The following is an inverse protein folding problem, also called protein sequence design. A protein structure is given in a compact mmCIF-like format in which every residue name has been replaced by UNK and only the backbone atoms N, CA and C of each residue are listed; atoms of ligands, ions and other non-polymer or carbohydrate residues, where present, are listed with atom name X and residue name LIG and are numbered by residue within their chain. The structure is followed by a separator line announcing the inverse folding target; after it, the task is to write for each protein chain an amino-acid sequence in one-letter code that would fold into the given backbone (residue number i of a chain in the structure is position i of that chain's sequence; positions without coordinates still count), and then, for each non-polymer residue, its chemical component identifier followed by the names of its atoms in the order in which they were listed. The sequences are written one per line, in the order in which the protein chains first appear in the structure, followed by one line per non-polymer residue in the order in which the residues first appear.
data_IF_129349245440
#
_entry.id   IF_129349245440
#
_cell.length_a   1.000
_cell.length_b   1.000
_cell.length_c   1.000
_cell.angle_alpha   90.00
_cell.angle_beta   90.00
_cell.angle_gamma   90.00
#
_symmetry.space_group_name_H-M   'P 1'
#
loop_
_entity.id
_entity.type
_entity.pdbx_description
1 polymer ?
#
# COMPACT_ATOMS: atom_id res chain seq x y z
N UNK A 1 12.76 -20.42 -1.92
CA UNK A 1 13.99 -19.78 -2.43
C UNK A 1 14.45 -20.64 -3.35
N UNK A 2 15.10 -21.76 -3.34
CA UNK A 2 15.51 -22.66 -3.91
C UNK A 2 14.67 -23.15 -5.30
N UNK A 3 13.42 -23.40 -4.83
CA UNK A 3 12.71 -23.91 -5.93
C UNK A 3 12.01 -22.99 -6.58
N UNK A 4 12.29 -21.38 -6.52
CA UNK A 4 11.64 -20.34 -7.17
C UNK A 4 12.82 -19.79 -8.23
N UNK A 5 14.36 -19.97 -7.38
CA UNK A 5 15.31 -19.50 -8.36
C UNK A 5 15.04 -20.49 -9.18
N UNK A 6 15.57 -21.56 -9.34
CA UNK A 6 15.67 -22.98 -9.94
C UNK A 6 14.86 -23.29 -11.45
N UNK A 7 13.39 -22.72 -10.50
CA UNK A 7 12.01 -22.44 -12.03
C UNK A 7 12.21 -21.51 -12.79
N UNK A 8 13.21 -20.32 -12.15
CA UNK A 8 12.98 -19.22 -13.16
C UNK A 8 14.56 -18.94 -13.75
N UNK A 9 15.36 -20.16 -14.14
CA UNK A 9 17.13 -19.97 -14.14
C UNK A 9 17.48 -18.66 -13.67
N UNK A 10 17.09 -18.50 -12.10
CA UNK A 10 18.21 -17.08 -11.64
C UNK A 10 19.29 -17.90 -10.51
N UNK A 11 20.50 -17.59 -10.30
CA UNK A 11 21.10 -17.88 -9.27
C UNK A 11 20.65 -17.43 -8.36
N UNK A 12 21.29 -18.10 -7.10
CA UNK A 12 20.69 -17.68 -5.74
C UNK A 12 21.24 -16.68 -5.51
N UNK A 13 22.70 -16.11 -5.82
CA UNK A 13 23.11 -15.40 -5.42
C UNK A 13 22.84 -13.69 -6.03
N UNK A 14 22.27 -14.21 -7.25
CA UNK A 14 21.61 -13.04 -8.11
C UNK A 14 20.44 -12.42 -7.27
N UNK A 15 19.83 -13.88 -6.73
CA UNK A 15 18.48 -13.47 -5.77
C UNK A 15 18.92 -12.63 -4.54
N UNK A 16 19.83 -12.85 -3.99
CA UNK A 16 20.01 -12.67 -2.88
C UNK A 16 20.89 -10.70 -2.24
N UNK A 17 21.02 -10.68 -3.91
CA UNK A 17 21.73 -9.20 -4.35
C UNK A 17 20.44 -8.20 -4.38
N UNK A 18 19.01 -8.63 -4.26
CA UNK A 18 17.76 -7.47 -4.02
C UNK A 18 17.12 -7.58 -3.41
N UNK A 19 16.52 -9.28 -2.83
CA UNK A 19 15.67 -9.70 -1.46
C UNK A 19 16.44 -10.84 -0.92
N UNK A 20 16.50 -10.46 0.35
CA UNK A 20 16.74 -11.30 1.51
C UNK A 20 15.84 -12.63 1.82
N UNK A 21 14.90 -12.49 1.36
CA UNK A 21 13.74 -13.63 1.16
C UNK A 21 12.83 -13.71 0.31
N UNK A 22 12.00 -14.70 0.27
CA UNK A 22 10.70 -15.04 -0.74
C UNK A 22 9.69 -14.03 0.04
N UNK A 23 9.69 -13.58 0.99
CA UNK A 23 8.71 -13.22 2.25
C UNK A 23 8.79 -11.24 1.75
N UNK A 24 10.08 -11.20 1.47
CA UNK A 24 10.77 -9.28 1.63
C UNK A 24 10.08 -9.17 -0.54
N UNK A 25 10.06 -10.34 -1.13
CA UNK A 25 9.91 -10.50 -2.38
C UNK A 25 8.44 -9.98 -2.29
N UNK A 26 7.37 -10.73 -1.74
CA UNK A 26 5.95 -10.69 -1.47
C UNK A 26 5.60 -8.91 -1.17
N UNK A 27 6.56 -8.77 0.17
CA UNK A 27 6.17 -7.23 0.63
C UNK A 27 6.30 -6.16 -0.51
N UNK A 28 7.60 -6.34 -1.14
CA UNK A 28 8.06 -5.09 -2.06
C UNK A 28 7.02 -5.37 -3.79
N UNK A 29 6.41 -6.32 -3.97
CA UNK A 29 5.19 -5.89 -4.78
C UNK A 29 3.48 -5.17 -4.33
N UNK A 30 3.75 -5.37 -3.06
CA UNK A 30 2.46 -4.74 -2.64
C UNK A 30 3.03 -3.22 -2.70
N UNK A 31 4.42 -3.29 -2.22
CA UNK A 31 5.32 -1.54 -2.37
C UNK A 31 4.87 -1.18 -3.71
N UNK A 32 5.76 -2.07 -4.77
CA UNK A 32 5.09 -1.22 -6.59
C UNK A 32 3.99 -1.31 -6.79
N UNK A 33 2.80 -1.49 -5.75
CA UNK A 33 1.08 -1.32 -6.52
C UNK A 33 0.69 0.18 -5.64
N UNK A 34 1.59 -0.20 -4.35
CA UNK A 34 1.15 1.71 -4.34
C UNK A 34 2.17 2.52 -4.85
N UNK A 35 3.34 2.54 -5.11
CA UNK A 35 4.01 3.21 -5.79
C UNK A 35 4.04 3.28 -7.55
N UNK A 36 3.25 2.63 -8.38
CA UNK A 36 2.73 2.63 -9.07
C UNK A 36 1.38 3.99 -9.08
N UNK A 37 0.02 3.35 -7.70
CA UNK A 37 -0.85 4.44 -7.82
C UNK A 37 -0.39 5.89 -7.25
N UNK A 38 0.18 5.90 -6.55
CA UNK A 38 0.74 7.23 -6.32
C UNK A 38 1.11 7.95 -7.23
N UNK A 39 2.42 6.95 -8.35
CA UNK A 39 2.02 7.74 -9.51
C UNK A 39 1.40 8.60 -10.26
N UNK A 40 -0.04 7.40 -10.76
CA UNK A 40 -0.90 8.04 -11.38
C UNK A 40 -1.31 9.34 -10.69
N UNK A 41 -1.46 9.68 -9.57
CA UNK A 41 -2.40 10.40 -8.81
C UNK A 41 -1.49 11.54 -8.97
N UNK A 42 -0.28 11.41 -8.91
CA UNK A 42 0.65 12.67 -9.57
C UNK A 42 0.71 12.64 -10.56
N UNK A 43 0.03 12.71 -11.68
CA UNK A 43 0.11 12.76 -12.76
C UNK A 43 -1.22 13.83 -13.01
N UNK A 44 -2.08 13.61 -12.32
CA UNK A 44 -3.58 14.48 -12.29
C UNK A 44 -3.16 16.06 -11.79
N UNK A 45 -2.94 16.79 -12.76
CA UNK A 45 -2.53 18.08 -12.72
C UNK A 45 -3.57 18.95 -10.95
N UNK A 46 -4.72 18.64 -11.08
CA UNK A 46 -6.06 19.09 -10.37
C UNK A 46 -5.73 18.38 -8.94
N UNK A 47 -4.85 17.17 -8.70
CA UNK A 47 -4.97 15.88 -7.14
C UNK A 47 -4.77 17.15 -6.42
N UNK A 48 -3.90 18.76 -6.35
CA UNK A 48 -3.76 19.10 -5.36
C UNK A 48 -4.50 19.67 -4.84
N UNK A 49 -5.26 20.18 -5.58
CA UNK A 49 -6.62 21.25 -5.55
C UNK A 49 -7.51 20.14 -4.80
N UNK A 50 -7.97 18.92 -4.52
CA UNK A 50 -8.78 18.19 -4.35
C UNK A 50 -9.10 17.85 -2.84
N UNK A 51 -10.31 18.24 -2.46
CA UNK A 51 -10.51 17.74 -1.11
C UNK A 51 -9.83 16.80 -0.51
N UNK A 52 -9.68 16.83 1.01
CA UNK A 52 -9.33 15.30 1.62
C UNK A 52 -9.50 14.50 1.25
N UNK A 53 -10.86 14.15 1.43
CA UNK A 53 -12.06 13.02 1.04
C UNK A 53 -11.87 13.23 -0.65
N UNK A 54 -12.19 13.60 -1.45
CA UNK A 54 -11.31 13.16 -3.03
C UNK A 54 -10.22 12.46 -3.24
N UNK A 55 -9.14 13.03 -2.62
CA UNK A 55 -7.63 12.44 -2.42
C UNK A 55 -7.50 11.29 -1.96
N UNK A 56 -8.63 11.14 -1.01
CA UNK A 56 -8.65 9.56 -0.01
C UNK A 56 -9.41 8.53 -1.27
N UNK A 57 -10.33 9.22 -1.85
CA UNK A 57 -11.44 8.23 -2.97
C UNK A 57 -10.65 8.15 -3.84
N UNK A 58 -9.85 9.02 -4.56
CA UNK A 58 -8.48 8.85 -5.56
C UNK A 58 -7.83 7.59 -5.56
N UNK A 59 -7.17 7.72 -3.96
CA UNK A 59 -6.26 6.51 -3.66
C UNK A 59 -6.80 5.53 -4.09
N UNK A 60 -8.29 5.28 -3.36
CA UNK A 60 -8.64 3.89 -3.43
C UNK A 60 -9.24 3.41 -4.72
N UNK A 61 -9.39 4.20 -5.56
CA UNK A 61 -10.28 4.20 -7.21
C UNK A 61 -8.73 3.61 -7.76
N UNK A 62 -7.63 3.95 -7.69
CA UNK A 62 -6.55 4.56 -8.57
C UNK A 62 -5.76 2.80 -8.43
N UNK A 63 -5.52 2.61 -6.47
CA UNK A 63 -5.19 1.62 -5.95
C UNK A 63 -5.69 -0.03 -6.18
N UNK A 64 -7.49 0.41 -6.39
CA UNK A 64 -7.99 -0.96 -6.89
C UNK A 64 -7.65 -1.22 -8.72
N UNK A 65 -7.37 0.03 -9.36
CA UNK A 65 -7.50 0.09 -10.96
C UNK A 65 -6.17 -1.09 -11.02
N UNK A 66 -5.38 -0.68 -10.68
CA UNK A 66 -3.70 -0.82 -9.87
C UNK A 66 -3.32 -2.64 -9.56
N UNK A 67 -4.59 -3.10 -8.72
CA UNK A 67 -4.60 -4.32 -7.86
C UNK A 67 -5.36 -5.40 -9.02
N UNK A 68 -6.59 -4.57 -10.05
CA UNK A 68 -7.17 -4.98 -10.90
C UNK A 68 -6.40 -5.86 -12.35
N UNK A 69 -5.73 -4.50 -12.56
CA UNK A 69 -4.45 -5.33 -13.52
C UNK A 69 -3.61 -6.57 -13.05
N UNK A 70 -2.86 -6.18 -11.86
CA UNK A 70 -2.52 -7.31 -11.53
C UNK A 70 -3.16 -8.55 -10.24
N UNK A 71 -4.54 -8.88 -10.94
CA UNK A 71 -5.42 -9.44 -10.29
C UNK A 71 -5.05 -10.95 -10.23
N UNK A 72 -4.55 -11.83 -10.89
CA UNK A 72 -3.77 -12.94 -10.69
C UNK A 72 -2.90 -12.82 -9.24
N UNK A 73 -2.36 -12.24 -9.40
CA UNK A 73 -1.03 -11.98 -8.15
C UNK A 73 -1.99 -11.65 -7.26
N UNK A 74 -2.71 -10.60 -7.22
CA UNK A 74 -3.76 -10.44 -5.73
C UNK A 74 -4.73 -11.36 -5.69
N UNK A 75 -5.01 -12.40 -6.22
CA UNK A 75 -6.21 -13.18 -5.75
C UNK A 75 -4.94 -14.26 -5.33
N UNK A 76 -4.13 -14.64 -6.01
CA UNK A 76 -3.02 -15.59 -5.48
C UNK A 76 -2.71 -15.15 -4.06
N UNK A 77 -1.97 -14.09 -3.95
CA UNK A 77 -2.09 -13.41 -2.78
C UNK A 77 -2.73 -13.68 -1.29
N UNK A 78 -3.88 -13.35 -1.73
CA UNK A 78 -5.08 -13.75 -0.89
C UNK A 78 -5.79 -14.79 -0.71
N UNK A 79 -5.71 -15.82 -1.51
CA UNK A 79 -6.26 -17.03 -1.23
C UNK A 79 -5.87 -17.89 0.18
N UNK A 80 -4.90 -17.63 0.50
CA UNK A 80 -4.68 -18.30 1.57
C UNK A 80 -5.18 -17.49 3.06
N UNK A 81 -6.61 -17.03 2.54
CA UNK A 81 -7.26 -16.32 4.03
C UNK A 81 -7.25 -17.10 5.44
N UNK A 82 -6.53 -18.54 5.32
CA UNK A 82 -6.84 -19.28 7.18
C UNK A 82 -5.91 -18.57 7.51
N UNK A 83 -4.63 -17.83 6.73
CA UNK A 83 -3.83 -17.31 7.58
C UNK A 83 -3.53 -16.21 7.43
N UNK A 84 -4.53 -15.45 7.43
CA UNK A 84 -4.71 -13.79 7.56
C UNK A 84 -3.27 -12.71 8.47
N UNK A 85 -2.71 -13.58 9.42
CA UNK A 85 -1.92 -12.79 9.71
C UNK A 85 -0.54 -13.01 8.65
N UNK A 86 -0.54 -13.91 7.68
CA UNK A 86 0.66 -14.08 6.78
C UNK A 86 0.48 -12.75 5.59
N UNK A 87 -1.09 -12.96 5.48
CA UNK A 87 -1.32 -11.44 4.23
C UNK A 87 -0.96 -10.53 5.22
N UNK A 88 -1.51 -10.07 6.36
CA UNK A 88 -1.12 -9.36 7.15
C UNK A 88 0.40 -8.74 7.10
N UNK A 89 1.12 -9.67 7.36
CA UNK A 89 2.99 -9.71 6.95
C UNK A 89 3.14 -9.12 6.22
N UNK A 90 2.93 -9.40 4.67
CA UNK A 90 3.05 -8.94 3.57
C UNK A 90 2.28 -7.84 2.75
N UNK A 91 1.54 -6.78 3.79
CA UNK A 91 0.82 -5.66 3.62
C UNK A 91 1.62 -4.61 4.27
N UNK A 92 2.86 -4.99 5.46
CA UNK A 92 3.42 -4.40 6.16
C UNK A 92 3.97 -2.42 5.87
N UNK A 93 4.51 -3.13 4.52
CA UNK A 93 5.14 -1.76 3.67
C UNK A 93 4.41 -1.21 3.15
N UNK A 94 3.24 -1.74 2.13
CA UNK A 94 1.92 -1.14 1.95
C UNK A 94 1.49 -0.25 3.03
N UNK A 95 1.37 -0.71 4.18
CA UNK A 95 0.55 -0.09 5.37
C UNK A 95 1.22 1.19 6.02
N UNK A 96 2.38 1.09 5.60
CA UNK A 96 3.08 2.26 6.14
C UNK A 96 3.29 3.22 5.23
N UNK A 97 3.54 3.27 3.99
CA UNK A 97 3.30 4.35 2.70
C UNK A 97 2.27 4.89 2.70
N UNK A 98 0.75 3.71 2.67
CA UNK A 98 -0.26 4.33 2.94
C UNK A 98 -0.70 5.52 3.75
N UNK A 99 0.12 4.61 4.95
CA UNK A 99 -0.71 5.55 6.06
C UNK A 99 0.30 7.02 6.53
N UNK A 100 1.90 7.37 5.61
CA UNK A 100 2.34 8.29 5.51
C UNK A 100 1.51 9.16 4.71
N UNK A 101 1.16 8.50 3.20
CA UNK A 101 0.18 9.37 2.15
C UNK A 101 -1.22 9.83 2.64
N UNK A 102 -1.79 9.30 3.76
CA UNK A 102 -2.94 9.63 4.47
C UNK A 102 -2.63 11.04 5.48
N UNK A 103 -1.96 10.85 6.12
CA UNK A 103 -1.05 11.84 6.80
C UNK A 103 -1.00 13.27 6.89
N UNK A 104 -0.13 13.18 5.31
CA UNK A 104 0.20 14.34 4.17
C UNK A 104 -1.24 14.83 3.76
N UNK A 105 -2.22 14.54 3.40
CA UNK A 105 -3.41 14.85 2.95
C UNK A 105 -3.84 15.39 4.14
N UNK A 106 -4.17 15.19 5.29
CA UNK A 106 -4.64 15.41 6.44
C UNK A 106 -3.92 16.77 6.51
N UNK A 107 -2.78 17.00 6.60
CA UNK A 107 -1.90 18.11 7.01
C UNK A 107 -1.85 19.16 6.50
N UNK A 108 -2.74 19.16 4.67
CA UNK A 108 -2.67 19.80 4.10
C UNK A 108 -3.67 21.08 3.74
N UNK A 109 -4.55 21.02 4.52
CA UNK A 109 -5.93 21.54 4.59
C UNK A 109 -6.87 21.46 5.98
N UNK A 110 -5.83 21.23 7.09
CA UNK A 110 -5.99 21.88 8.51
C UNK A 110 -5.42 23.12 8.75
N UNK A 111 -6.34 24.13 8.93
CA UNK A 111 -6.16 25.27 9.94
C UNK A 111 -5.09 25.41 11.13
N UNK A 112 -4.68 26.08 11.60
CA UNK A 112 -3.61 25.75 12.93
C UNK A 112 -4.65 25.36 14.23
N UNK A 113 -5.17 24.11 14.46
CA UNK A 113 -5.94 23.92 15.72
C UNK A 113 -4.62 23.59 16.54
N UNK A 114 -4.98 23.10 18.05
CA UNK A 114 -4.20 23.22 18.91
C UNK A 114 -3.66 21.56 18.43
N UNK A 115 -2.16 21.94 18.74
CA UNK A 115 -1.29 20.66 18.39
C UNK A 115 -1.38 19.59 19.31
N UNK A 116 -1.97 19.33 20.68
CA UNK A 116 -2.09 18.14 21.59
C UNK A 116 -3.38 17.46 20.34
N UNK A 117 -4.73 18.20 19.76
CA UNK A 117 -5.72 17.42 19.09
C UNK A 117 -4.92 16.96 18.11
N UNK A 118 -4.08 17.47 17.10
CA UNK A 118 -3.81 17.06 15.83
C UNK A 118 -2.73 15.75 16.12
N UNK A 119 -2.03 15.93 17.19
CA UNK A 119 -1.05 14.53 17.24
C UNK A 119 -1.84 12.79 17.86
N UNK A 120 -3.27 13.13 18.13
CA UNK A 120 -3.78 11.89 18.29
C UNK A 120 -5.40 12.05 17.03
N UNK A 121 -5.55 13.19 16.56
CA UNK A 121 -6.64 12.71 15.08
C UNK A 121 -5.92 12.31 13.97
N UNK A 122 -4.98 12.74 13.44
CA UNK A 122 -4.12 12.30 12.48
C UNK A 122 -3.86 10.75 12.30
N UNK A 123 -2.93 10.35 13.59
CA UNK A 123 -2.81 8.75 13.28
C UNK A 123 -4.52 7.84 13.47
N UNK A 124 -5.21 8.56 14.26
CA UNK A 124 -6.56 7.92 13.97
C UNK A 124 -7.33 7.56 12.79
N UNK A 125 -6.61 8.73 12.10
CA UNK A 125 -7.40 8.73 10.67
C UNK A 125 -7.12 7.75 9.71
N UNK A 126 -5.38 7.87 9.76
CA UNK A 126 -4.58 6.83 8.93
C UNK A 126 -5.01 5.87 9.20
N UNK A 127 -5.15 5.30 10.73
CA UNK A 127 -5.40 4.02 10.53
C UNK A 127 -6.70 3.75 10.60
N UNK A 128 -8.09 4.61 10.64
CA UNK A 128 -9.44 4.17 10.10
C UNK A 128 -9.48 3.97 8.29
N UNK A 129 -8.87 4.59 7.98
CA UNK A 129 -8.95 4.57 6.84
C UNK A 129 -8.03 3.10 6.36
N UNK A 130 -6.64 2.89 6.95
CA UNK A 130 -5.96 1.33 6.59
C UNK A 130 -7.52 0.09 6.60
N UNK A 131 -8.61 0.26 8.02
CA UNK A 131 -8.61 -0.58 8.13
C UNK A 131 -10.35 -0.47 7.35
N UNK A 132 -10.50 0.50 6.55
CA UNK A 132 -11.48 0.89 5.31
C UNK A 132 -11.25 -0.03 4.08
N UNK A 133 -9.68 0.07 3.86
CA UNK A 133 -8.91 -0.51 2.47
C UNK A 133 -8.94 -1.69 2.63
N UNK A 134 -8.29 -2.25 3.97
CA UNK A 134 -8.49 -3.71 4.31
C UNK A 134 -10.06 -4.11 3.96
N UNK A 135 -11.12 -3.57 4.61
CA UNK A 135 -12.66 -4.08 4.45
C UNK A 135 -12.86 -3.96 2.38
N UNK A 136 -12.07 -3.16 1.90
CA UNK A 136 -12.56 -3.41 0.40
C UNK A 136 -12.06 -3.93 -0.72
N UNK A 137 -10.46 -4.37 0.57
CA UNK A 137 -9.96 -5.54 -0.22
C UNK A 137 -10.25 -6.69 0.10
N UNK A 138 -11.13 -7.73 0.94
CA UNK A 138 -11.39 -8.66 1.38
C UNK A 138 -12.70 -9.39 0.62
#
# INVERSE_FOLDING_TARGET
MYAFCKNNNIEEADFYSFYGSIEALKEDIWIKFYENTATNLLKDENFATYSNSNKLLSLYFTMFEVLTLNRSYVLYALKDTKNGLKTLQQLKGLRSNFKEFITKIVDEHEEPKNETIQRVTKPLYAEGAWIQFLFLLK
#
